data_IF_385696791813
#
_entry.id   IF_385696791813
#
_cell.length_a   1.000
_cell.length_b   1.000
_cell.length_c   1.000
_cell.angle_alpha   90.00
_cell.angle_beta   90.00
_cell.angle_gamma   90.00
#
_symmetry.space_group_name_H-M   'P 1'
#
loop_
_entity.id
_entity.type
_entity.pdbx_description
1 polymer ?
#
# COMPACT_ATOMS: atom_id res chain seq x y z
N UNK A 1 -0.28 -29.76 -4.43
CA UNK A 1 -0.30 -29.35 -5.49
C UNK A 1 -1.81 -29.73 -6.09
N UNK A 2 -2.86 -29.04 -5.74
CA UNK A 2 -4.38 -28.86 -6.41
C UNK A 2 -4.39 -28.74 -6.96
N UNK A 3 -5.78 -29.79 -8.04
CA UNK A 3 -6.07 -29.86 -9.43
C UNK A 3 -5.93 -28.49 -10.16
N UNK A 4 -6.55 -27.03 -9.05
CA UNK A 4 -6.37 -25.84 -9.36
C UNK A 4 -5.03 -24.96 -10.09
N UNK A 5 -4.33 -25.56 -9.19
CA UNK A 5 -2.94 -25.12 -9.03
C UNK A 5 -1.98 -25.79 -10.42
N UNK A 6 -2.44 -26.84 -11.38
CA UNK A 6 -2.53 -27.77 -12.24
C UNK A 6 -2.73 -26.85 -13.25
N UNK A 7 -4.05 -26.41 -13.42
CA UNK A 7 -4.83 -26.01 -14.85
C UNK A 7 -4.21 -24.98 -14.61
N UNK A 8 -4.00 -24.29 -13.94
CA UNK A 8 -3.27 -22.95 -13.88
C UNK A 8 -1.49 -22.63 -14.27
N UNK A 9 -1.17 -24.14 -14.38
CA UNK A 9 0.28 -23.93 -15.06
C UNK A 9 0.01 -24.14 -15.96
N UNK A 10 -1.32 -25.23 -16.60
CA UNK A 10 -1.60 -25.86 -18.10
C UNK A 10 -1.99 -23.95 -19.00
N UNK A 11 -2.35 -23.48 -18.17
CA UNK A 11 -3.49 -22.13 -19.01
C UNK A 11 -2.64 -21.64 -18.64
N UNK A 12 -1.68 -20.97 -18.20
CA UNK A 12 0.01 -20.01 -17.98
C UNK A 12 0.65 -20.39 -19.30
N UNK A 13 1.17 -21.90 -19.38
CA UNK A 13 1.74 -22.62 -20.16
C UNK A 13 1.21 -22.18 -21.60
N UNK A 14 0.04 -22.64 -22.36
CA UNK A 14 -0.61 -22.25 -23.65
C UNK A 14 -0.71 -20.94 -23.56
N UNK A 15 -0.57 -20.44 -22.70
CA UNK A 15 -0.48 -18.55 -22.94
C UNK A 15 0.61 -18.23 -23.40
N UNK A 16 1.68 -18.80 -22.78
CA UNK A 16 2.97 -18.62 -23.02
C UNK A 16 3.57 -18.83 -24.45
N UNK A 17 3.30 -19.70 -24.90
CA UNK A 17 2.96 -20.49 -26.11
C UNK A 17 2.55 -19.72 -27.63
N UNK A 18 1.35 -19.26 -27.28
CA UNK A 18 0.83 -18.27 -27.75
C UNK A 18 1.53 -17.21 -28.32
N UNK A 19 2.19 -16.12 -26.64
CA UNK A 19 2.79 -14.80 -26.55
C UNK A 19 4.17 -15.66 -27.39
N UNK A 20 4.97 -16.74 -27.55
CA UNK A 20 5.92 -17.00 -28.14
C UNK A 20 6.02 -17.22 -29.66
N UNK A 21 4.39 -16.93 -30.63
CA UNK A 21 4.44 -17.25 -31.52
C UNK A 21 5.26 -16.55 -33.11
N UNK A 22 5.59 -15.28 -32.33
CA UNK A 22 6.08 -14.20 -33.31
C UNK A 22 7.69 -13.60 -32.80
N UNK A 23 8.43 -14.04 -33.62
CA UNK A 23 9.80 -13.39 -33.38
C UNK A 23 9.93 -11.86 -33.55
N UNK A 24 11.14 -11.50 -33.33
CA UNK A 24 11.43 -9.73 -33.07
C UNK A 24 11.77 -9.54 -34.59
N UNK A 25 11.97 -10.07 -35.74
CA UNK A 25 12.06 -10.04 -37.08
C UNK A 25 10.52 -9.91 -37.47
N UNK A 26 9.58 -10.51 -37.10
CA UNK A 26 7.97 -10.94 -37.62
C UNK A 26 7.61 -9.29 -37.19
N UNK A 27 8.11 -9.08 -35.59
CA UNK A 27 7.56 -7.45 -35.15
C UNK A 27 8.27 -6.22 -36.23
N UNK A 28 9.34 -6.15 -36.48
CA UNK A 28 10.21 -5.39 -37.44
C UNK A 28 9.19 -5.44 -38.77
N UNK A 29 8.89 -6.16 -39.59
CA UNK A 29 7.66 -6.68 -40.52
C UNK A 29 6.51 -5.94 -40.62
N UNK A 30 5.99 -6.40 -39.08
CA UNK A 30 4.93 -5.71 -39.42
C UNK A 30 4.76 -3.89 -39.29
N UNK A 31 5.85 -3.69 -38.36
CA UNK A 31 5.45 -2.33 -38.13
C UNK A 31 6.30 -1.33 -39.20
N UNK A 32 7.24 -1.56 -40.10
CA UNK A 32 7.37 -1.46 -41.54
C UNK A 32 6.43 -1.62 -42.54
N UNK A 33 5.82 -2.30 -42.21
CA UNK A 33 4.34 -2.48 -43.07
C UNK A 33 3.21 -1.40 -42.68
N UNK A 34 3.28 -1.32 -41.28
CA UNK A 34 2.16 -0.13 -41.03
C UNK A 34 2.37 1.15 -40.84
N UNK A 35 3.57 1.64 -41.22
CA UNK A 35 4.36 2.71 -41.52
C UNK A 35 4.38 2.89 -42.65
N UNK A 36 4.68 1.99 -43.35
CA UNK A 36 4.26 1.90 -45.02
C UNK A 36 3.32 2.38 -45.69
N UNK A 37 1.85 1.45 -45.04
CA UNK A 37 0.15 1.88 -45.38
C UNK A 37 0.22 2.82 -44.91
N UNK A 38 0.62 3.63 -43.68
CA UNK A 38 0.11 4.72 -43.42
C UNK A 38 0.66 6.03 -44.24
N UNK A 39 1.88 5.87 -45.10
CA UNK A 39 2.76 6.77 -45.97
C UNK A 39 2.33 6.49 -47.08
N UNK A 40 2.31 5.30 -47.69
CA UNK A 40 1.73 5.58 -49.06
C UNK A 40 0.46 5.37 -49.27
N UNK A 41 -0.40 4.35 -48.31
CA UNK A 41 -1.61 3.97 -48.59
C UNK A 41 -1.83 2.82 -48.31
N UNK A 42 -3.32 2.11 -47.94
CA UNK A 42 -3.42 1.18 -47.64
C UNK A 42 -3.40 -0.42 -48.63
N UNK A 43 -3.45 -0.30 -49.82
CA UNK A 43 -3.05 -1.10 -51.02
C UNK A 43 -2.08 -1.40 -51.80
N UNK A 44 -0.71 -0.67 -50.90
CA UNK A 44 0.43 -0.60 -51.88
C UNK A 44 1.52 -1.81 -51.03
N UNK A 45 1.81 -2.82 -51.21
CA UNK A 45 3.36 -3.49 -51.20
C UNK A 45 4.35 -3.16 -51.55
N UNK A 46 5.36 -3.81 -51.13
CA UNK A 46 6.69 -3.61 -51.26
C UNK A 46 6.78 -3.89 -52.49
N UNK A 47 6.55 -4.89 -53.61
CA UNK A 47 6.46 -4.94 -54.54
C UNK A 47 5.89 -3.80 -55.43
N UNK A 48 5.11 -3.51 -55.63
CA UNK A 48 4.50 -2.81 -55.96
C UNK A 48 4.97 -1.15 -56.15
N UNK A 49 5.70 -0.99 -54.64
CA UNK A 49 6.61 0.10 -54.47
C UNK A 49 7.26 0.30 -55.25
N UNK A 50 8.65 -0.94 -55.16
CA UNK A 50 9.29 -0.94 -56.50
C UNK A 50 9.72 -1.23 -57.47
N UNK A 51 8.14 -1.67 -58.09
CA UNK A 51 7.60 -1.65 -59.02
C UNK A 51 8.12 -2.61 -60.11
N UNK A 52 8.48 -3.86 -59.12
CA UNK A 52 8.41 -5.19 -59.46
C UNK A 52 7.76 -6.17 -59.29
N UNK A 53 7.65 -7.44 -59.54
CA UNK A 53 6.90 -8.83 -59.33
C UNK A 53 7.29 -9.61 -57.96
N UNK A 54 6.31 -10.24 -57.41
CA UNK A 54 6.87 -10.70 -56.32
C UNK A 54 7.97 -12.32 -56.36
N UNK A 55 7.90 -12.21 -57.75
CA UNK A 55 9.19 -14.00 -57.62
C UNK A 55 10.29 -12.99 -58.71
N UNK A 56 11.00 -11.59 -58.46
CA UNK A 56 11.89 -10.98 -59.12
C UNK A 56 13.24 -11.46 -58.14
N UNK A 57 14.10 -11.83 -59.39
CA UNK A 57 15.67 -12.06 -58.57
C UNK A 57 16.26 -10.51 -58.12
N UNK A 58 17.53 -10.93 -57.56
CA UNK A 58 18.07 -9.62 -56.23
C UNK A 58 18.81 -8.91 -57.52
N UNK A 59 19.05 -9.17 -58.19
CA UNK A 59 19.94 -8.07 -59.59
C UNK A 59 18.62 -6.99 -59.92
N UNK A 60 17.73 -7.49 -60.51
CA UNK A 60 16.30 -6.33 -60.59
C UNK A 60 16.16 -5.60 -59.43
N UNK A 61 15.93 -6.18 -58.46
CA UNK A 61 15.42 -5.75 -57.23
C UNK A 61 16.35 -4.65 -56.82
N UNK A 62 17.88 -5.04 -57.01
CA UNK A 62 18.95 -4.06 -57.06
C UNK A 62 18.52 -2.52 -58.11
N UNK A 63 18.40 -3.24 -59.26
CA UNK A 63 18.30 -2.32 -59.90
C UNK A 63 17.02 -0.93 -60.05
N UNK A 64 16.07 -1.72 -59.68
CA UNK A 64 14.65 -1.01 -59.00
C UNK A 64 15.24 -0.08 -57.75
N UNK A 65 15.87 -0.50 -56.70
CA UNK A 65 16.48 -0.02 -55.74
C UNK A 65 16.91 1.78 -56.59
N UNK A 66 18.48 0.86 -56.84
CA UNK A 66 19.20 2.11 -57.68
C UNK A 66 18.41 3.38 -58.61
N UNK A 67 17.06 3.15 -58.93
CA UNK A 67 15.99 4.02 -59.42
C UNK A 67 15.57 4.71 -58.85
N UNK A 68 14.81 4.27 -57.76
CA UNK A 68 14.47 4.96 -56.95
C UNK A 68 14.83 5.86 -55.62
N UNK A 69 16.03 5.15 -55.67
CA UNK A 69 16.84 6.05 -54.56
C UNK A 69 17.25 7.14 -55.32
N UNK A 70 18.00 7.56 -56.24
CA UNK A 70 18.04 8.80 -56.77
C UNK A 70 16.72 9.50 -56.98
N UNK A 71 15.49 8.99 -57.40
CA UNK A 71 14.14 9.45 -57.21
C UNK A 71 13.79 10.53 -55.44
N UNK A 72 13.98 9.43 -55.00
CA UNK A 72 13.96 9.76 -53.47
C UNK A 72 14.27 9.97 -52.50
N UNK A 73 15.65 10.44 -52.64
CA UNK A 73 16.50 11.21 -52.50
C UNK A 73 16.58 12.31 -51.67
N UNK A 74 16.45 12.64 -50.20
CA UNK A 74 15.80 13.93 -49.62
C UNK A 74 16.60 15.29 -50.57
N UNK A 75 17.57 15.48 -51.06
CA UNK A 75 17.76 17.02 -51.50
C UNK A 75 17.20 16.65 -53.24
N UNK A 76 17.13 15.70 -54.10
CA UNK A 76 16.21 15.98 -54.83
C UNK A 76 14.65 16.04 -54.58
N UNK A 77 14.35 15.43 -53.66
CA UNK A 77 12.68 15.54 -53.41
C UNK A 77 12.75 17.08 -52.62
N UNK A 78 13.97 17.51 -51.65
CA UNK A 78 13.81 18.83 -51.41
C UNK A 78 13.53 20.53 -52.98
N UNK A 79 14.41 19.71 -54.23
CA UNK A 79 14.42 20.66 -54.89
C UNK A 79 13.32 20.44 -55.71
N UNK A 80 12.58 19.30 -55.82
CA UNK A 80 11.04 19.00 -56.47
C UNK A 80 10.66 19.37 -55.53
N UNK A 81 9.95 20.18 -54.42
CA UNK A 81 9.40 20.31 -53.68
C UNK A 81 9.38 21.77 -53.76
N UNK A 82 10.82 22.57 -54.05
CA UNK A 82 10.31 24.06 -53.84
C UNK A 82 10.14 23.94 -55.67
N UNK A 83 10.31 23.21 -56.68
CA UNK A 83 10.12 23.81 -57.72
C UNK A 83 8.63 23.78 -57.98
N UNK A 84 7.87 22.77 -57.06
CA UNK A 84 6.36 22.79 -57.16
C UNK A 84 5.56 23.36 -56.36
N UNK A 85 6.62 24.52 -55.01
CA UNK A 85 5.62 25.20 -53.90
C UNK A 85 4.62 25.91 -54.29
N UNK A 86 4.56 26.67 -55.73
CA UNK A 86 4.20 27.71 -56.19
C UNK A 86 3.26 27.62 -57.11
N UNK A 87 3.63 26.08 -57.73
CA UNK A 87 2.69 25.85 -58.61
C UNK A 87 0.85 25.48 -57.96
N UNK A 88 -0.13 25.50 -59.16
CA UNK A 88 -1.33 25.43 -58.84
C UNK A 88 -1.99 23.78 -59.22
N UNK A 89 -2.67 23.68 -58.08
CA UNK A 89 -2.68 22.10 -58.58
C UNK A 89 -3.56 21.80 -59.66
N UNK A 90 -3.35 21.00 -60.33
CA UNK A 90 -3.46 20.48 -61.40
C UNK A 90 -5.12 19.66 -61.12
N UNK A 91 -5.98 20.23 -60.89
CA UNK A 91 -7.16 19.72 -61.03
C UNK A 91 -7.54 19.78 -62.37
N UNK A 92 -7.64 17.72 -62.73
CA UNK A 92 -8.79 17.23 -64.08
C UNK A 92 -9.69 17.63 -64.69
N UNK A 93 -9.50 18.89 -65.60
CA UNK A 93 -10.71 18.98 -66.00
C UNK A 93 -10.56 20.90 -65.94
N UNK A 94 -10.16 21.38 -65.34
CA UNK A 94 -10.29 22.97 -65.02
C UNK A 94 -9.50 23.77 -66.14
N UNK A 95 -9.87 24.35 -67.09
CA UNK A 95 -9.35 25.68 -67.57
C UNK A 95 -7.83 26.04 -66.63
N UNK A 96 -6.94 26.43 -67.43
CA UNK A 96 -5.92 27.27 -67.16
C UNK A 96 -5.93 28.54 -66.09
N UNK A 97 -6.97 28.76 -65.25
CA UNK A 97 -6.91 29.83 -64.42
C UNK A 97 -5.83 30.43 -63.96
N UNK A 98 -5.19 31.25 -64.44
CA UNK A 98 -4.02 32.26 -64.28
C UNK A 98 -4.31 32.74 -62.45
N UNK A 99 -4.29 32.19 -61.40
CA UNK A 99 -4.50 32.45 -60.05
C UNK A 99 -2.84 33.12 -60.08
N UNK A 100 -2.67 34.78 -59.93
CA UNK A 100 -1.61 35.48 -59.63
C UNK A 100 -1.72 34.97 -58.07
N UNK A 101 -1.12 34.15 -57.64
CA UNK A 101 -0.57 33.99 -56.02
C UNK A 101 1.11 34.57 -56.35
N UNK A 102 1.55 35.50 -54.66
CA UNK A 102 2.46 36.07 -54.77
C UNK A 102 3.62 35.03 -54.38
N UNK A 103 4.85 35.18 -55.22
CA UNK A 103 5.72 34.33 -54.67
C UNK A 103 6.24 33.96 -53.47
N UNK A 104 5.46 32.80 -52.44
CA UNK A 104 5.76 32.82 -51.04
C UNK A 104 6.68 31.92 -50.79
N UNK A 105 8.11 32.56 -50.37
CA UNK A 105 9.20 31.22 -49.91
C UNK A 105 8.40 30.33 -49.07
N UNK A 106 8.63 28.96 -48.66
CA UNK A 106 8.37 28.25 -47.61
C UNK A 106 8.79 28.63 -46.02
N UNK A 107 8.58 28.52 -45.46
CA UNK A 107 8.63 28.78 -43.98
C UNK A 107 10.07 28.21 -43.80
N UNK A 108 11.20 28.08 -42.81
CA UNK A 108 11.87 27.09 -42.05
C UNK A 108 11.33 25.94 -41.37
N UNK A 109 10.19 25.94 -40.78
CA UNK A 109 9.95 24.80 -40.49
C UNK A 109 9.08 23.77 -41.38
N UNK A 110 8.61 24.61 -42.46
CA UNK A 110 8.00 23.44 -43.20
C UNK A 110 8.81 22.97 -44.02
N UNK A 111 10.09 23.81 -43.94
CA UNK A 111 11.32 22.98 -44.88
C UNK A 111 11.58 21.68 -44.32
N UNK A 112 11.67 21.94 -42.83
CA UNK A 112 12.25 21.48 -41.90
C UNK A 112 11.49 19.87 -41.61
N UNK A 113 10.30 19.91 -41.44
CA UNK A 113 9.16 18.84 -41.53
C UNK A 113 9.18 18.15 -42.65
N UNK A 114 9.14 19.20 -44.29
CA UNK A 114 9.05 17.84 -45.64
C UNK A 114 10.55 17.29 -45.64
N UNK A 115 11.62 18.08 -45.05
CA UNK A 115 12.92 17.48 -45.58
C UNK A 115 12.92 16.05 -44.09
N UNK A 116 12.29 16.33 -42.68
CA UNK A 116 12.36 15.05 -41.78
C UNK A 116 11.65 13.84 -42.70
N UNK A 117 9.81 14.22 -43.28
CA UNK A 117 9.70 13.37 -44.00
C UNK A 117 9.84 12.88 -45.36
N UNK A 118 10.63 13.52 -46.15
CA UNK A 118 11.77 12.69 -47.52
C UNK A 118 12.84 12.22 -46.78
N UNK A 119 13.71 12.15 -45.78
CA UNK A 119 14.51 11.78 -45.16
C UNK A 119 13.78 10.12 -44.42
N UNK A 120 12.98 10.27 -43.73
CA UNK A 120 12.41 9.20 -43.66
C UNK A 120 11.66 8.16 -44.47
N UNK A 121 11.21 8.31 -45.46
CA UNK A 121 10.63 8.17 -46.66
C UNK A 121 11.89 7.08 -47.36
N UNK A 122 12.88 7.55 -47.43
CA UNK A 122 14.02 7.30 -47.64
C UNK A 122 14.50 6.16 -46.89
N UNK A 123 14.43 6.09 -45.88
CA UNK A 123 15.10 5.08 -45.24
C UNK A 123 14.16 4.09 -44.95
N UNK A 124 13.16 4.03 -44.76
CA UNK A 124 11.62 3.11 -45.22
C UNK A 124 12.06 2.20 -46.43
N UNK A 125 12.43 3.02 -47.74
CA UNK A 125 12.88 2.46 -48.58
C UNK A 125 14.38 1.79 -48.79
N UNK A 126 15.36 1.97 -48.10
CA UNK A 126 16.40 1.09 -47.29
C UNK A 126 16.05 -0.17 -46.99
N UNK A 127 15.09 -0.20 -45.42
CA UNK A 127 14.78 -1.35 -44.62
C UNK A 127 13.89 -2.23 -45.87
N UNK A 128 13.04 -1.58 -46.36
CA UNK A 128 11.97 -2.66 -47.51
C UNK A 128 13.41 -3.47 -48.10
N UNK A 129 14.11 -2.88 -49.11
CA UNK A 129 14.69 -3.62 -49.81
C UNK A 129 15.74 -4.01 -49.04
N UNK A 130 16.30 -3.89 -47.60
CA UNK A 130 17.21 -4.78 -46.57
C UNK A 130 16.21 -6.59 -47.10
N UNK A 131 14.91 -6.44 -46.57
CA UNK A 131 13.92 -7.62 -46.19
C UNK A 131 13.75 -7.94 -47.52
N UNK A 132 13.47 -7.53 -48.71
CA UNK A 132 13.37 -8.24 -49.90
C UNK A 132 14.47 -9.14 -50.61
N UNK A 133 15.53 -8.19 -50.04
CA UNK A 133 17.27 -8.53 -50.41
C UNK A 133 17.42 -10.29 -49.11
N UNK A 134 16.99 -10.10 -48.02
CA UNK A 134 17.50 -10.95 -47.44
C UNK A 134 16.60 -12.19 -46.83
N UNK A 135 16.70 -13.32 -46.19
CA UNK A 135 15.81 -14.19 -45.86
C UNK A 135 14.56 -13.90 -44.94
N UNK A 136 14.35 -12.50 -44.52
CA UNK A 136 13.04 -12.07 -44.47
C UNK A 136 11.97 -11.94 -45.42
N UNK A 137 12.52 -11.90 -46.50
CA UNK A 137 11.33 -12.03 -47.87
C UNK A 137 10.44 -12.92 -47.53
N UNK A 138 10.53 -14.14 -47.31
CA UNK A 138 9.84 -15.57 -47.34
C UNK A 138 8.91 -15.52 -46.62
N UNK A 139 9.04 -14.32 -45.09
CA UNK A 139 8.32 -13.98 -44.11
C UNK A 139 7.40 -13.11 -44.30
N UNK A 140 8.17 -12.00 -45.34
CA UNK A 140 7.17 -11.35 -45.68
C UNK A 140 5.98 -11.62 -46.86
N UNK A 141 6.41 -12.62 -47.26
CA UNK A 141 5.45 -12.86 -48.64
C UNK A 141 4.26 -14.01 -48.00
N UNK A 142 4.79 -14.58 -46.51
CA UNK A 142 4.15 -15.31 -46.05
C UNK A 142 2.73 -14.88 -45.66
N UNK A 143 3.07 -13.62 -44.65
CA UNK A 143 2.07 -13.10 -44.53
C UNK A 143 1.27 -11.71 -45.72
N UNK A 144 1.87 -11.58 -46.42
CA UNK A 144 1.02 -11.05 -47.48
C UNK A 144 0.47 -11.91 -48.41
N UNK A 145 0.09 -13.64 -48.31
CA UNK A 145 -0.49 -14.16 -48.53
C UNK A 145 -1.34 -14.47 -47.52
N UNK A 146 -1.50 -14.56 -46.00
CA UNK A 146 -2.17 -15.30 -45.24
C UNK A 146 -2.73 -13.72 -44.49
N UNK A 147 -2.37 -12.19 -44.75
CA UNK A 147 -2.85 -11.02 -43.92
C UNK A 147 -1.85 -10.87 -42.92
N UNK A 148 -1.43 -9.50 -42.86
CA UNK A 148 -1.03 -9.24 -41.00
C UNK A 148 -1.72 -9.15 -40.37
N UNK A 149 -1.48 -9.15 -38.79
CA UNK A 149 -2.17 -8.88 -37.63
C UNK A 149 -2.22 -7.73 -37.75
N UNK A 150 -2.99 -7.34 -36.96
CA UNK A 150 -3.20 -5.38 -36.98
C UNK A 150 -2.05 -5.33 -35.49
N UNK A 151 -1.19 -5.07 -35.70
CA UNK A 151 -0.03 -4.90 -34.10
C UNK A 151 0.16 -3.36 -34.57
N UNK A 152 -0.38 -2.70 -33.40
CA UNK A 152 -0.03 -1.17 -33.51
C UNK A 152 1.80 -1.14 -32.77
N UNK A 153 1.93 -1.87 -32.47
CA UNK A 153 3.22 -1.72 -31.06
C UNK A 153 2.70 -1.71 -29.73
N UNK A 154 4.10 -1.41 -29.45
CA UNK A 154 4.31 -0.49 -27.93
C UNK A 154 4.21 0.72 -28.19
N UNK A 155 4.73 1.40 -29.33
CA UNK A 155 4.88 2.68 -29.00
C UNK A 155 3.24 3.58 -29.46
N UNK A 156 2.13 2.17 -29.37
CA UNK A 156 0.83 2.98 -29.86
C UNK A 156 0.34 3.32 -28.33
N UNK A 157 0.74 2.89 -27.11
CA UNK A 157 0.04 3.14 -26.21
C UNK A 157 0.87 4.32 -25.54
N UNK A 158 1.76 4.89 -26.13
CA UNK A 158 2.74 6.08 -25.68
C UNK A 158 2.02 7.41 -26.61
N UNK A 159 1.90 7.30 -27.91
CA UNK A 159 1.44 7.77 -28.66
C UNK A 159 0.38 8.39 -28.37
N UNK A 160 -0.87 7.61 -27.73
CA UNK A 160 -2.42 7.67 -27.52
C UNK A 160 -2.31 8.36 -25.96
N UNK A 161 -1.64 7.84 -24.86
CA UNK A 161 -1.47 7.75 -23.66
C UNK A 161 -0.25 8.86 -23.51
N UNK A 162 -0.79 10.03 -23.31
CA UNK A 162 0.65 10.61 -22.73
C UNK A 162 -0.15 11.47 -20.86
N UNK A 163 0.58 10.32 -19.91
CA UNK A 163 0.22 11.29 -18.45
C UNK A 163 0.36 12.29 -18.68
N UNK A 164 -0.62 13.31 -18.12
CA UNK A 164 -0.09 14.39 -17.69
C UNK A 164 0.14 14.48 -16.45
N UNK A 165 0.81 15.55 -15.74
CA UNK A 165 0.86 16.04 -14.09
C UNK A 165 -0.16 15.44 -13.27
N UNK A 166 -1.23 15.76 -13.70
CA UNK A 166 -2.30 15.26 -12.96
C UNK A 166 -2.93 13.89 -12.88
N UNK A 167 -2.78 12.85 -14.00
CA UNK A 167 -2.84 11.40 -14.17
C UNK A 167 -1.72 11.05 -13.26
N UNK A 168 -0.61 11.57 -12.97
CA UNK A 168 0.58 11.10 -12.35
C UNK A 168 0.41 11.38 -10.76
N UNK A 169 -0.13 12.43 -10.73
CA UNK A 169 -0.36 12.86 -9.12
C UNK A 169 -1.84 12.05 -8.06
N UNK A 170 -2.60 11.96 -9.83
CA UNK A 170 -3.78 11.01 -9.28
C UNK A 170 -3.18 9.39 -8.70
N UNK A 171 -2.22 9.21 -9.51
CA UNK A 171 -1.58 6.90 -9.73
C UNK A 171 -1.10 7.48 -8.35
N UNK A 172 -0.12 8.60 -8.01
CA UNK A 172 0.46 8.31 -6.76
C UNK A 172 0.11 8.82 -5.68
N UNK A 173 -0.99 9.38 -5.82
CA UNK A 173 -2.34 9.43 -4.49
C UNK A 173 -3.11 7.75 -4.00
N UNK A 174 -3.39 7.49 -5.27
CA UNK A 174 -3.61 5.66 -5.16
C UNK A 174 -2.62 5.09 -4.66
N UNK A 175 -1.75 5.04 -5.15
CA UNK A 175 -0.73 3.97 -4.88
C UNK A 175 0.13 4.31 -3.62
N UNK A 176 0.30 5.69 -3.26
CA UNK A 176 1.01 6.10 -1.81
C UNK A 176 0.01 6.24 -1.10
N UNK A 177 -0.85 7.04 -0.98
CA UNK A 177 -2.29 7.26 -0.22
C UNK A 177 -3.20 5.87 0.16
N UNK A 178 -2.99 5.05 -0.71
CA UNK A 178 -3.67 3.76 -0.79
C UNK A 178 -3.00 2.48 -0.04
N UNK A 179 -1.78 1.89 -1.55
CA UNK A 179 -1.44 0.23 -1.26
C UNK A 179 -0.01 0.83 0.17
N UNK A 180 0.32 1.69 0.01
CA UNK A 180 1.61 1.92 0.80
C UNK A 180 1.42 2.36 1.92
N UNK A 181 0.38 3.39 2.58
CA UNK A 181 -0.26 3.67 3.87
C UNK A 181 -1.18 2.64 4.11
N UNK A 182 -1.93 1.63 3.59
CA UNK A 182 -2.36 0.69 4.01
C UNK A 182 -1.28 -0.93 4.51
N UNK A 183 -0.65 -0.68 3.60
CA UNK A 183 0.79 -1.74 4.21
C UNK A 183 1.02 -1.31 5.65
N UNK A 184 1.41 0.36 5.68
CA UNK A 184 2.05 1.02 7.07
C UNK A 184 1.05 0.84 8.06
N UNK A 185 -0.24 0.66 7.69
CA UNK A 185 -1.32 0.39 9.06
C UNK A 185 -1.34 -0.64 9.54
N UNK A 186 -1.06 -1.52 8.53
CA UNK A 186 -1.17 -3.50 8.64
C UNK A 186 0.20 -3.69 9.40
N UNK A 187 1.27 -3.17 8.95
CA UNK A 187 2.67 -3.12 9.84
C UNK A 187 2.63 -2.61 11.34
N UNK A 188 1.81 -1.66 11.50
CA UNK A 188 1.84 -1.03 12.70
C UNK A 188 0.95 -1.41 13.79
N UNK A 189 -0.30 -1.98 12.90
CA UNK A 189 -1.31 -2.98 13.70
C UNK A 189 -0.80 -4.49 14.41
N UNK A 190 0.07 -4.93 13.27
CA UNK A 190 0.36 -6.16 13.69
C UNK A 190 1.42 -6.51 14.72
N UNK A 191 2.59 -4.96 14.77
CA UNK A 191 3.57 -4.84 15.71
C UNK A 191 3.03 -4.57 16.98
N UNK A 192 1.77 -3.44 16.95
CA UNK A 192 1.24 -3.08 18.38
C UNK A 192 0.74 -4.18 18.91
N UNK A 193 0.01 -5.65 18.37
CA UNK A 193 -0.56 -6.52 18.44
C UNK A 193 0.48 -7.64 19.39
N UNK A 194 1.45 -7.81 18.56
CA UNK A 194 2.95 -8.61 19.01
C UNK A 194 3.71 -7.86 20.32
N UNK A 195 3.42 -6.92 20.40
CA UNK A 195 3.62 -5.63 21.57
C UNK A 195 2.88 -6.20 23.07
N UNK A 196 1.52 -5.99 22.66
CA UNK A 196 0.78 -6.56 23.84
C UNK A 196 1.00 -7.61 24.56
N UNK A 197 0.96 -8.67 23.54
CA UNK A 197 1.08 -10.28 23.64
C UNK A 197 2.46 -10.27 24.43
N UNK A 198 3.61 -9.96 24.32
CA UNK A 198 4.67 -9.98 24.99
C UNK A 198 4.16 -9.67 26.25
N UNK A 199 3.90 -8.23 26.51
CA UNK A 199 3.90 -7.70 27.15
C UNK A 199 2.97 -8.14 28.42
N UNK A 200 1.85 -8.97 28.20
CA UNK A 200 0.76 -9.50 28.73
C UNK A 200 2.10 -11.04 29.44
N UNK A 201 2.87 -11.59 28.71
CA UNK A 201 3.14 -12.57 28.65
C UNK A 201 4.31 -12.77 29.87
N UNK A 202 5.29 -11.16 29.54
CA UNK A 202 5.91 -10.74 30.88
C UNK A 202 5.42 -10.89 32.39
N UNK A 203 3.96 -9.99 32.19
CA UNK A 203 3.27 -9.81 33.19
C UNK A 203 2.94 -10.82 33.82
N UNK A 204 2.12 -12.02 33.30
CA UNK A 204 2.04 -13.38 33.70
C UNK A 204 3.14 -14.32 34.42
N UNK A 205 4.47 -14.23 34.13
CA UNK A 205 5.66 -14.90 34.38
C UNK A 205 6.13 -13.65 35.46
N UNK A 206 6.05 -12.84 35.28
CA UNK A 206 6.12 -12.00 36.61
C UNK A 206 5.51 -11.97 37.74
N UNK A 207 4.16 -12.44 37.89
CA UNK A 207 2.74 -12.75 38.79
C UNK A 207 3.38 -13.84 39.79
N UNK A 208 3.17 -15.18 38.84
CA UNK A 208 2.96 -16.21 38.80
C UNK A 208 4.59 -17.57 38.64
N UNK A 209 5.07 -16.63 38.04
CA UNK A 209 6.27 -17.27 37.83
C UNK A 209 6.77 -17.96 36.70
N UNK A 210 7.80 -18.48 35.91
CA UNK A 210 7.99 -19.64 34.64
C UNK A 210 7.38 -20.91 34.22
N UNK A 211 6.50 -21.22 35.93
CA UNK A 211 5.67 -22.57 36.03
C UNK A 211 4.63 -22.47 35.72
N UNK A 212 3.81 -21.62 35.31
CA UNK A 212 2.39 -21.25 34.99
C UNK A 212 2.23 -22.21 33.40
N UNK A 213 3.05 -21.65 32.53
CA UNK A 213 2.72 -22.77 31.31
C UNK A 213 2.58 -24.34 31.09
N UNK A 214 3.44 -24.45 32.67
CA UNK A 214 3.18 -26.15 32.65
C UNK A 214 1.56 -26.15 34.00
N UNK A 215 1.18 -25.42 34.28
CA UNK A 215 0.40 -25.32 34.87
C UNK A 215 -1.05 -25.65 34.59
N UNK A 216 -1.24 -25.98 33.31
CA UNK A 216 -2.25 -26.17 33.01
C UNK A 216 -2.55 -27.81 32.24
N UNK A 217 -1.90 -28.51 32.37
CA UNK A 217 -1.88 -30.18 32.26
C UNK A 217 -1.98 -30.76 33.72
N UNK A 218 -3.53 -31.22 34.43
CA UNK A 218 -3.48 -32.15 35.69
C UNK A 218 -2.81 -33.42 34.47
N UNK A 219 -1.45 -33.65 35.15
CA UNK A 219 -1.19 -35.33 35.08
C UNK A 219 -0.04 -35.37 34.64
N UNK A 220 0.81 -34.61 34.48
CA UNK A 220 2.17 -34.74 33.89
C UNK A 220 3.65 -34.17 34.90
N UNK A 221 3.73 -34.88 36.61
CA UNK A 221 4.90 -34.67 37.54
C UNK A 221 5.39 -35.95 37.03
N UNK A 222 6.30 -36.01 35.80
CA UNK A 222 7.74 -36.51 35.88
C UNK A 222 8.88 -36.00 35.66
N UNK A 223 9.89 -35.69 36.36
CA UNK A 223 11.48 -35.45 35.87
C UNK A 223 12.27 -35.04 34.54
N UNK A 224 12.37 -33.90 33.92
CA UNK A 224 13.62 -34.22 33.12
C UNK A 224 14.71 -33.56 33.94
N UNK A 225 15.62 -34.21 33.92
CA UNK A 225 16.99 -33.61 34.46
C UNK A 225 17.50 -32.91 34.10
N UNK A 226 17.80 -31.74 34.27
CA UNK A 226 19.33 -31.42 33.47
C UNK A 226 20.74 -32.03 32.59
N UNK A 227 20.75 -32.20 31.25
CA UNK A 227 21.68 -32.41 30.57
C UNK A 227 23.51 -31.62 31.03
N UNK A 228 24.12 -32.09 31.62
CA UNK A 228 24.80 -31.80 31.57
C UNK A 228 25.76 -32.03 30.51
N UNK A 229 26.55 -30.92 29.55
CA UNK A 229 27.28 -31.00 28.30
C UNK A 229 29.09 -30.72 28.87
N UNK A 230 29.90 -31.33 28.96
CA UNK A 230 31.08 -31.01 28.97
C UNK A 230 31.84 -29.98 27.85
N UNK A 231 32.81 -29.39 28.45
CA UNK A 231 34.21 -29.15 27.35
C UNK A 231 34.08 -27.85 25.87
N UNK A 232 35.21 -26.88 25.80
CA UNK A 232 36.41 -27.23 26.07
C UNK A 232 36.95 -25.40 25.54
N UNK A 233 37.60 -24.74 26.14
CA UNK A 233 38.54 -23.51 25.62
C UNK A 233 39.13 -22.67 26.26
N UNK A 234 40.13 -22.32 27.11
CA UNK A 234 40.62 -21.75 27.61
C UNK A 234 41.64 -20.41 26.91
N UNK A 235 41.10 -18.86 27.78
CA UNK A 235 42.09 -18.20 27.68
C UNK A 235 41.20 -16.85 28.09
N UNK A 236 42.67 -15.63 28.78
CA UNK A 236 42.07 -15.11 29.60
C UNK A 236 43.36 -13.74 28.57
N UNK A 237 43.28 -12.38 29.18
CA UNK A 237 42.10 -11.67 30.10
C UNK A 237 42.43 -10.56 29.14
N UNK A 238 41.57 -9.44 29.55
CA UNK A 238 41.12 -8.33 29.89
C UNK A 238 39.73 -7.73 30.28
N UNK A 239 39.65 -6.90 31.73
CA UNK A 239 39.63 -5.82 32.25
C UNK A 239 37.92 -5.14 31.96
N UNK A 240 36.79 -4.84 32.57
CA UNK A 240 36.34 -4.75 33.96
C UNK A 240 35.35 -4.03 33.96
N UNK A 241 34.51 -4.46 34.96
CA UNK A 241 33.38 -3.33 35.75
C UNK A 241 32.96 -4.01 36.89
N UNK A 242 33.08 -3.73 37.82
CA UNK A 242 32.65 -3.95 39.37
C UNK A 242 31.68 -4.45 39.94
N UNK A 243 31.29 -5.28 40.53
CA UNK A 243 30.20 -5.94 41.79
C UNK A 243 31.15 -5.42 43.15
N UNK A 244 29.86 -4.64 43.81
CA UNK A 244 30.49 -4.02 44.93
C UNK A 244 30.38 -5.67 46.05
N UNK A 245 31.51 -5.76 46.56
CA UNK A 245 30.65 -7.15 47.72
C UNK A 245 30.92 -6.31 48.78
N UNK A 246 29.81 -6.26 49.59
CA UNK A 246 29.34 -5.69 50.77
C UNK A 246 29.91 -7.09 51.96
N UNK A 247 30.70 -6.19 53.05
CA UNK A 247 31.68 -6.75 53.88
C UNK A 247 30.70 -7.83 55.22
N UNK A 248 31.18 -8.67 55.34
CA UNK A 248 30.19 -9.46 56.30
C UNK A 248 29.47 -9.56 57.77
N UNK A 249 30.25 -8.54 58.00
CA UNK A 249 29.88 -7.63 59.38
C UNK A 249 28.75 -6.73 59.31
N UNK A 250 28.22 -5.76 58.41
CA UNK A 250 27.24 -5.16 58.06
C UNK A 250 25.86 -6.34 58.02
N UNK A 251 26.04 -7.25 57.40
CA UNK A 251 24.55 -7.81 56.96
C UNK A 251 24.44 -8.94 58.28
N UNK A 252 25.08 -8.78 59.70
CA UNK A 252 24.70 -9.68 60.82
C UNK A 252 23.79 -8.08 61.70
N UNK A 253 24.16 -7.37 61.63
CA UNK A 253 23.66 -6.23 62.11
C UNK A 253 22.24 -5.83 61.90
N UNK A 254 21.96 -5.51 60.47
CA UNK A 254 20.53 -5.58 60.43
C UNK A 254 20.30 -6.85 60.33
N UNK A 255 20.36 -8.07 60.53
CA UNK A 255 19.61 -9.24 60.99
C UNK A 255 19.33 -8.92 62.74
N UNK A 256 20.06 -8.48 63.52
CA UNK A 256 19.75 -8.33 64.97
C UNK A 256 18.81 -7.49 65.01
N UNK A 257 18.35 -6.50 64.30
CA UNK A 257 17.48 -5.69 64.39
C UNK A 257 16.27 -5.74 64.19
N UNK A 258 15.87 -6.82 63.10
CA UNK A 258 14.80 -7.24 62.68
C UNK A 258 14.00 -8.22 63.70
N UNK A 259 15.18 -8.53 64.42
CA UNK A 259 14.42 -10.20 65.50
C UNK A 259 14.46 -8.95 66.21
N UNK A 260 14.53 -7.74 66.81
CA UNK A 260 14.25 -7.11 68.17
C UNK A 260 12.16 -6.58 67.87
N UNK A 261 12.08 -6.42 66.67
CA UNK A 261 10.55 -5.65 66.17
C UNK A 261 9.79 -7.13 66.35
N UNK A 262 10.18 -8.20 66.24
CA UNK A 262 8.89 -9.76 66.45
C UNK A 262 8.57 -10.11 67.64
N UNK A 263 8.69 -9.31 68.76
CA UNK A 263 8.03 -9.65 70.12
C UNK A 263 7.62 -8.90 71.18
N UNK A 264 6.78 -8.45 70.87
CA UNK A 264 5.82 -8.92 72.22
C UNK A 264 4.04 -8.67 71.64
N UNK A 265 3.07 -9.31 72.46
CA UNK A 265 1.53 -9.48 72.37
C UNK A 265 0.44 -8.92 73.14
N UNK A 266 -0.87 -8.70 72.20
CA UNK A 266 -1.54 -8.76 73.67
C UNK A 266 -3.11 -9.64 72.75
N UNK A 267 -3.80 -10.13 73.66
CA UNK A 267 -4.89 -10.79 73.59
C UNK A 267 -5.97 -10.13 74.11
N UNK A 268 -7.33 -10.24 73.21
CA UNK A 268 -8.73 -10.17 74.12
C UNK A 268 -9.73 -11.13 73.47
N UNK A 269 -10.23 -11.86 74.58
CA UNK A 269 -11.53 -13.07 73.89
C UNK A 269 -13.30 -12.34 74.45
N UNK A 270 -13.48 -13.62 73.85
CA UNK A 270 -14.97 -13.30 72.96
C UNK A 270 -16.53 -13.53 73.91
N UNK A 271 -17.68 -13.26 72.78
CA UNK A 271 -18.85 -13.90 72.74
C UNK A 271 -19.68 -12.73 73.28
N UNK A 272 -21.78 -12.47 73.07
CA UNK A 272 -22.18 -13.77 72.46
C UNK A 272 -22.96 -12.58 71.41
N UNK A 273 -23.55 -13.39 70.16
CA UNK A 273 -24.60 -13.27 69.00
C UNK A 273 -26.37 -13.65 69.91
N UNK A 274 -26.79 -12.50 68.94
CA UNK A 274 -28.52 -12.30 68.70
C UNK A 274 -28.90 -11.41 67.24
N UNK A 275 -28.95 -11.68 66.23
CA UNK A 275 -30.27 -12.13 65.55
C UNK A 275 -31.61 -10.94 64.90
N UNK A 276 -31.58 -10.91 63.75
CA UNK A 276 -32.37 -11.08 62.71
C UNK A 276 -33.31 -9.44 62.87
N UNK A 277 -33.17 -7.99 61.60
CA UNK A 277 -34.15 -8.43 60.71
C UNK A 277 -33.92 -6.88 59.72
N UNK A 278 -34.46 -7.59 58.15
CA UNK A 278 -35.30 -6.81 57.17
C UNK A 278 -34.70 -6.11 56.59
N UNK A 279 -34.11 -6.50 55.02
CA UNK A 279 -34.25 -5.89 53.99
C UNK A 279 -34.05 -4.69 53.24
N UNK A 280 -33.55 -4.25 52.31
CA UNK A 280 -33.75 -3.51 51.27
C UNK A 280 -32.64 -4.05 50.18
N UNK A 281 -33.27 -4.02 48.82
CA UNK A 281 -32.60 -4.47 47.23
C UNK A 281 -31.86 -4.25 47.10
N UNK A 282 -30.66 -4.79 46.98
CA UNK A 282 -29.08 -4.72 46.72
C UNK A 282 -29.62 -4.81 44.59
N UNK A 283 -29.31 -3.65 44.06
CA UNK A 283 -29.42 -3.79 42.33
C UNK A 283 -28.21 -5.02 41.78
N UNK A 284 -28.63 -5.95 41.24
CA UNK A 284 -27.59 -6.87 40.93
C UNK A 284 -26.73 -6.40 40.13
N UNK A 285 -25.57 -6.36 40.63
CA UNK A 285 -24.55 -5.75 39.18
C UNK A 285 -23.81 -7.09 39.15
N UNK A 286 -23.88 -6.70 37.72
CA UNK A 286 -23.65 -8.12 36.47
C UNK A 286 -21.95 -8.38 36.99
N UNK A 287 -21.81 -9.12 37.59
CA UNK A 287 -20.49 -9.31 38.47
C UNK A 287 -19.78 -10.51 37.27
N UNK A 288 -19.73 -10.15 35.55
CA UNK A 288 -18.91 -11.05 34.86
C UNK A 288 -17.83 -10.69 34.89
N UNK A 289 -17.00 -11.42 35.54
CA UNK A 289 -15.37 -12.31 35.50
C UNK A 289 -14.93 -12.74 36.78
N UNK A 290 -14.15 -13.27 36.57
CA UNK A 290 -13.40 -14.38 37.88
C UNK A 290 -13.05 -13.77 39.20
N UNK A 291 -13.28 -14.06 40.28
CA UNK A 291 -13.64 -13.61 41.54
C UNK A 291 -11.92 -14.76 41.69
N UNK A 292 -10.59 -13.86 41.70
CA UNK A 292 -9.60 -14.60 41.30
C UNK A 292 -8.34 -13.86 42.52
N UNK A 293 -7.57 -14.31 43.17
CA UNK A 293 -6.61 -13.98 43.76
C UNK A 293 -5.80 -13.02 42.58
N UNK A 294 -5.32 -11.69 43.13
CA UNK A 294 -5.21 -10.69 42.00
C UNK A 294 -3.75 -10.51 42.51
N UNK A 295 -2.58 -10.43 41.84
CA UNK A 295 -1.41 -10.18 42.01
C UNK A 295 -0.60 -9.00 41.34
N UNK A 296 -0.28 -7.80 42.15
CA UNK A 296 0.30 -6.54 41.39
C UNK A 296 1.67 -6.61 41.18
N UNK A 297 2.07 -6.39 40.12
CA UNK A 297 3.33 -6.42 39.52
C UNK A 297 3.73 -5.21 38.85
N UNK A 298 5.08 -4.73 38.90
CA UNK A 298 5.28 -3.72 38.74
C UNK A 298 6.40 -4.14 37.02
N UNK A 299 5.87 -3.32 36.20
CA UNK A 299 6.47 -3.77 34.97
C UNK A 299 7.88 -2.54 34.61
N UNK A 300 8.72 -3.08 33.57
CA UNK A 300 9.95 -2.09 33.32
C UNK A 300 9.85 -0.77 32.81
N UNK A 301 8.92 -0.62 32.59
CA UNK A 301 8.16 1.08 32.45
C UNK A 301 7.91 1.64 33.35
N UNK A 302 8.06 1.10 34.79
CA UNK A 302 7.53 1.91 36.07
C UNK A 302 5.75 1.53 36.37
N UNK A 303 5.02 0.99 35.26
CA UNK A 303 3.17 0.97 35.54
C UNK A 303 3.13 -0.39 36.39
N UNK A 304 2.30 -0.61 36.80
CA UNK A 304 1.72 -1.38 37.34
C UNK A 304 0.85 -2.05 36.96
N UNK A 305 0.75 -3.21 37.18
CA UNK A 305 0.17 -4.21 36.32
C UNK A 305 -0.48 -5.14 37.45
N UNK A 306 -1.46 -5.86 37.19
CA UNK A 306 -2.42 -6.65 37.79
C UNK A 306 -2.76 -8.09 36.92
N UNK A 307 -2.25 -8.68 37.73
CA UNK A 307 -2.66 -10.12 36.92
C UNK A 307 -3.31 -11.01 37.62
N UNK A 308 -4.26 -11.25 37.25
CA UNK A 308 -5.47 -12.08 38.12
C UNK A 308 -5.42 -13.64 37.80
N UNK A 309 -5.88 -14.62 38.86
CA UNK A 309 -5.89 -15.91 38.53
C UNK A 309 -6.03 -16.85 37.31
N UNK A 310 -6.78 -16.02 36.51
CA UNK A 310 -7.45 -16.56 35.44
C UNK A 310 -6.63 -16.16 34.03
N UNK A 311 -5.45 -15.48 34.62
CA UNK A 311 -4.30 -14.90 33.64
C UNK A 311 -4.86 -13.72 32.93
N UNK A 312 -5.29 -12.58 33.19
CA UNK A 312 -6.38 -11.37 32.48
C UNK A 312 -5.55 -10.45 33.29
N UNK A 313 -4.65 -9.95 32.82
CA UNK A 313 -3.55 -8.95 32.86
C UNK A 313 -4.28 -7.60 32.64
N UNK A 314 -4.80 -6.41 33.36
CA UNK A 314 -5.02 -5.18 34.01
C UNK A 314 -3.38 -4.05 34.07
N UNK A 315 -3.79 -2.86 33.45
CA UNK A 315 -2.75 -2.20 33.51
C UNK A 315 -3.80 -1.13 34.59
N UNK A 316 -3.14 -0.50 35.61
CA UNK A 316 -3.34 0.26 36.86
C UNK A 316 -2.95 1.75 35.93
N UNK A 317 -3.84 2.63 35.38
CA UNK A 317 -3.11 4.27 35.27
C UNK A 317 -3.56 5.53 36.35
N UNK A 318 -3.14 5.98 36.36
CA UNK A 318 -3.30 6.89 37.31
C UNK A 318 -3.20 8.37 37.13
N UNK A 319 -4.68 8.58 36.70
CA UNK A 319 -5.01 10.05 36.45
C UNK A 319 -4.22 11.54 36.86
N UNK A 320 -4.30 12.16 36.09
CA UNK A 320 -3.16 13.32 37.24
C UNK A 320 -4.03 13.72 38.33
N UNK A 321 -5.51 13.63 38.46
CA UNK A 321 -6.60 13.58 39.46
C UNK A 321 -6.63 12.82 40.52
N UNK A 322 -5.54 11.91 40.71
CA UNK A 322 -5.32 10.65 41.61
C UNK A 322 -5.96 9.47 41.61
N UNK A 323 -7.01 9.62 40.66
CA UNK A 323 -7.97 8.52 40.32
C UNK A 323 -7.69 7.35 39.36
N UNK A 324 -7.62 6.02 39.95
CA UNK A 324 -7.12 5.06 39.49
C UNK A 324 -8.03 4.10 38.44
N UNK A 325 -7.40 4.08 37.48
CA UNK A 325 -8.25 2.98 36.25
C UNK A 325 -7.38 1.98 35.87
N UNK A 326 -7.83 0.72 36.01
CA UNK A 326 -7.59 -0.80 35.94
C UNK A 326 -8.02 -1.11 34.06
N UNK A 327 -6.95 -0.93 33.32
CA UNK A 327 -7.56 -1.55 31.67
C UNK A 327 -7.20 -2.98 31.53
N UNK A 328 -7.91 -3.47 30.79
CA UNK A 328 -8.01 -4.83 30.41
C UNK A 328 -6.55 -5.01 29.40
N UNK A 329 -5.38 -5.23 29.37
CA UNK A 329 -5.22 -5.63 28.11
C UNK A 329 -5.33 -6.96 27.14
N UNK A 330 -6.40 -6.51 26.01
CA UNK A 330 -6.91 -7.16 25.22
C UNK A 330 -6.11 -7.63 23.82
N UNK A 331 -5.31 -8.33 23.21
CA UNK A 331 -4.54 -8.03 21.85
C UNK A 331 -5.91 -8.09 20.79
N UNK A 332 -6.64 -8.03 21.26
CA UNK A 332 -8.06 -8.60 20.11
C UNK A 332 -8.92 -7.08 20.09
N UNK A 333 -8.58 -6.44 20.88
CA UNK A 333 -8.99 -4.68 21.14
C UNK A 333 -8.68 -4.12 20.26
N UNK A 334 -7.63 -3.97 19.44
CA UNK A 334 -6.36 -3.48 19.01
C UNK A 334 -7.54 -3.47 16.99
N UNK A 335 -8.05 -2.95 17.12
CA UNK A 335 -8.98 -2.74 15.45
C UNK A 335 -8.18 -3.22 14.33
N UNK A 336 -8.65 -4.10 12.94
CA UNK A 336 -7.89 -4.07 12.22
C UNK A 336 -7.57 -3.24 11.19
N UNK A 337 -6.73 -2.90 10.24
CA UNK A 337 -6.65 -1.78 9.29
C UNK A 337 -7.79 -1.97 8.69
N UNK A 338 -8.79 -1.07 8.03
CA UNK A 338 -9.59 -0.63 7.35
C UNK A 338 -9.26 -0.23 5.87
N UNK A 339 -9.42 -0.34 4.85
CA UNK A 339 -9.51 0.70 3.75
C UNK A 339 -9.79 1.88 3.99
N UNK A 340 -10.64 2.01 4.87
CA UNK A 340 -11.29 3.45 5.23
C UNK A 340 -10.73 4.82 5.90
N UNK A 341 -9.51 3.56 6.80
CA UNK A 341 -8.49 4.45 7.56
C UNK A 341 -7.23 5.21 6.42
N UNK A 342 -7.61 4.62 5.34
CA UNK A 342 -6.10 4.72 4.37
C UNK A 342 -6.31 6.24 4.20
N UNK A 343 -5.34 6.77 3.61
CA UNK A 343 -5.17 8.11 3.16
C UNK A 343 -6.33 8.23 1.68
N UNK A 344 -6.23 7.78 1.22
CA UNK A 344 -6.95 7.85 -0.17
C UNK A 344 -8.69 7.97 0.38
N UNK A 345 -8.85 7.63 1.21
CA UNK A 345 -10.57 8.02 1.71
C UNK A 345 -10.55 8.85 2.68
N UNK A 346 -9.63 9.04 3.17
CA UNK A 346 -9.76 9.85 4.60
C UNK A 346 -9.40 11.29 4.04
N UNK A 347 -8.74 11.92 3.29
CA UNK A 347 -7.93 12.83 2.74
C UNK A 347 -9.33 13.39 1.96
N UNK A 348 -9.98 12.95 0.89
CA UNK A 348 -11.13 13.32 0.61
C UNK A 348 -12.23 14.03 0.66
N UNK A 349 -12.91 12.99 2.02
CA UNK A 349 -13.47 13.39 2.92
C UNK A 349 -13.20 14.73 3.66
N UNK A 350 -12.05 14.72 4.64
CA UNK A 350 -11.60 15.45 5.03
C UNK A 350 -11.32 17.00 4.35
N UNK A 351 -11.26 17.01 3.16
CA UNK A 351 -10.98 18.50 2.27
C UNK A 351 -12.57 18.83 2.03
N UNK A 352 -13.48 17.58 1.87
CA UNK A 352 -15.00 17.87 1.56
C UNK A 352 -15.85 18.73 2.97
N UNK A 353 -15.52 17.84 3.56
CA UNK A 353 -16.13 18.52 4.99
C UNK A 353 -15.22 19.84 4.93
N UNK A 354 -13.78 19.83 4.85
CA UNK A 354 -13.53 21.23 4.87
C UNK A 354 -14.11 22.42 4.26
N UNK A 355 -14.47 22.26 3.00
CA UNK A 355 -14.79 22.48 1.78
C UNK A 355 -16.51 22.87 1.33
N UNK A 356 -16.64 22.25 1.01
CA UNK A 356 -18.34 21.84 0.66
C UNK A 356 -19.42 21.87 1.25
N UNK A 357 -18.56 20.80 2.76
CA UNK A 357 -19.39 20.12 3.60
C UNK A 357 -20.11 21.70 4.36
N UNK A 358 -19.14 22.54 5.00
CA UNK A 358 -19.26 23.95 5.70
C UNK A 358 -20.54 24.69 5.11
N UNK A 359 -20.57 24.61 3.42
CA UNK A 359 -21.36 25.49 2.64
C UNK A 359 -23.18 24.76 2.74
N UNK A 360 -23.13 23.66 3.27
CA UNK A 360 -23.69 22.71 2.32
C UNK A 360 -24.63 22.30 3.57
N UNK A 361 -23.99 22.10 4.68
CA UNK A 361 -24.62 21.31 5.96
C UNK A 361 -24.67 22.35 7.00
N UNK A 362 -25.10 23.99 6.87
CA UNK A 362 -25.65 24.85 7.36
C UNK A 362 -27.30 24.58 7.06
N UNK A 363 -27.96 24.30 6.47
CA UNK A 363 -28.76 23.89 6.21
C UNK A 363 -29.77 22.75 6.89
N UNK A 364 -28.82 21.77 7.41
CA UNK A 364 -29.02 19.98 8.10
C UNK A 364 -29.17 20.70 9.43
N UNK A 365 -28.64 21.77 9.93
CA UNK A 365 -28.13 22.30 11.44
C UNK A 365 -30.12 22.71 11.73
N UNK A 366 -30.61 23.71 10.55
CA UNK A 366 -31.87 24.35 10.99
C UNK A 366 -32.76 23.04 11.07
N UNK A 367 -32.63 21.91 9.90
CA UNK A 367 -33.88 20.36 10.14
C UNK A 367 -33.73 19.69 11.74
N UNK A 368 -32.28 20.07 11.60
CA UNK A 368 -32.08 18.66 13.02
C UNK A 368 -32.52 19.86 14.17
N UNK A 369 -32.76 21.13 14.27
CA UNK A 369 -32.85 22.45 15.40
C UNK A 369 -34.61 22.37 15.04
N UNK A 370 -35.34 21.93 14.07
CA UNK A 370 -36.13 22.18 13.43
C UNK A 370 -37.23 20.78 14.37
N UNK A 371 -36.38 19.67 13.81
CA UNK A 371 -36.60 18.26 14.83
C UNK A 371 -36.56 18.19 16.36
N UNK A 372 -35.84 19.39 16.83
CA UNK A 372 -35.36 18.97 17.97
C UNK A 372 -36.10 20.26 18.94
N UNK A 373 -36.78 20.99 18.37
CA UNK A 373 -38.11 22.35 18.36
C UNK A 373 -39.53 21.84 18.44
N UNK A 374 -39.82 20.28 18.05
CA UNK A 374 -41.19 19.86 18.37
C UNK A 374 -41.96 19.83 19.49
N UNK A 375 -41.75 20.88 20.65
CA UNK A 375 -42.49 21.39 21.87
C UNK A 375 -42.76 22.66 22.51
N UNK A 376 -43.49 23.13 22.78
CA UNK A 376 -43.56 24.47 23.09
C UNK A 376 -43.56 25.00 24.55
N UNK A 377 -42.30 25.70 24.19
CA UNK A 377 -42.30 26.64 25.65
C UNK A 377 -41.98 26.55 26.96
N UNK A 378 -40.77 26.19 27.65
CA UNK A 378 -40.48 27.41 29.20
C UNK A 378 -39.25 27.60 29.36
N UNK A 379 -38.88 28.55 29.09
CA UNK A 379 -37.82 29.04 30.16
C UNK A 379 -36.26 28.82 30.83
N UNK A 380 -35.44 30.00 30.20
CA UNK A 380 -34.37 30.13 31.17
C UNK A 380 -33.49 29.50 31.64
N UNK A 381 -32.09 29.57 31.23
CA UNK A 381 -31.17 30.40 32.10
C UNK A 381 -29.81 30.07 31.65
N UNK A 382 -28.81 30.93 31.73
CA UNK A 382 -27.88 31.72 31.06
C UNK A 382 -25.92 30.63 30.96
N UNK A 383 -25.46 30.64 30.56
CA UNK A 383 -23.79 30.96 30.12
C UNK A 383 -23.05 29.55 31.06
N UNK A 384 -22.14 28.59 29.80
CA UNK A 384 -21.10 28.99 29.84
C UNK A 384 -20.42 28.37 28.36
N UNK A 385 -19.10 28.79 27.88
CA UNK A 385 -18.42 28.95 27.20
C UNK A 385 -17.82 27.32 26.36
N UNK A 386 -18.18 26.93 25.62
CA UNK A 386 -17.59 25.44 24.69
C UNK A 386 -16.48 25.43 24.53
N UNK A 387 -16.23 24.29 25.82
CA UNK A 387 -14.24 24.44 25.65
C UNK A 387 -13.94 23.32 24.99
N UNK A 388 -13.09 23.10 23.69
CA UNK A 388 -11.94 22.54 22.98
C UNK A 388 -11.49 20.91 23.42
N UNK A 389 -12.37 19.81 24.48
CA UNK A 389 -11.98 18.72 24.58
C UNK A 389 -12.32 17.38 23.98
N UNK A 390 -12.71 17.95 22.73
CA UNK A 390 -13.08 17.24 21.46
C UNK A 390 -12.08 16.40 20.57
N UNK A 391 -11.09 16.43 21.11
CA UNK A 391 -9.93 16.82 20.12
C UNK A 391 -9.10 15.15 20.12
N UNK A 392 -9.07 14.50 21.28
CA UNK A 392 -8.18 13.09 21.66
C UNK A 392 -8.92 12.22 21.30
N UNK A 393 -8.54 11.31 20.28
CA UNK A 393 -9.16 10.13 19.96
C UNK A 393 -9.51 9.15 20.98
N UNK A 394 -11.02 9.05 21.55
CA UNK A 394 -11.63 8.15 22.57
C UNK A 394 -11.99 6.78 21.73
N UNK A 395 -11.02 5.69 21.54
CA UNK A 395 -11.31 4.73 20.96
C UNK A 395 -12.77 4.43 21.48
N UNK A 396 -14.49 3.82 21.15
CA UNK A 396 -15.46 4.21 22.00
C UNK A 396 -15.25 2.71 22.49
N UNK A 397 -14.70 2.02 22.57
CA UNK A 397 -15.12 0.56 23.06
C UNK A 397 -14.09 0.63 24.26
N UNK A 398 -13.16 1.19 24.76
CA UNK A 398 -12.57 1.54 25.82
C UNK A 398 -13.45 1.81 27.25
N UNK A 399 -14.70 2.40 27.12
CA UNK A 399 -15.38 2.96 27.85
C UNK A 399 -16.50 2.46 28.47
N UNK A 400 -16.39 0.50 27.61
CA UNK A 400 -17.57 -0.52 28.11
C UNK A 400 -16.83 -1.31 29.16
N UNK A 401 -15.69 -0.89 30.20
CA UNK A 401 -15.06 -1.40 31.55
C UNK A 401 -14.09 -0.90 31.93
N UNK A 402 -14.53 0.69 32.45
CA UNK A 402 -13.87 1.06 33.11
C UNK A 402 -14.00 0.92 34.74
N UNK A 403 -13.61 0.26 35.47
CA UNK A 403 -13.75 -0.01 36.91
C UNK A 403 -13.04 0.68 37.62
N UNK A 404 -14.28 1.98 38.20
CA UNK A 404 -13.15 2.76 39.09
C UNK A 404 -13.51 2.45 40.35
N UNK A 405 -12.37 2.04 40.68
CA UNK A 405 -12.36 1.77 42.71
C UNK A 405 -11.67 2.81 43.71
N UNK A 406 -12.97 3.15 44.34
CA UNK A 406 -12.81 4.68 45.32
C UNK A 406 -11.96 4.23 46.61
N UNK A 407 -10.83 4.66 46.39
CA UNK A 407 -9.82 4.72 47.75
C UNK A 407 -10.65 5.23 48.59
N UNK A 408 -10.61 4.43 49.77
CA UNK A 408 -11.23 4.89 51.33
C UNK A 408 -9.98 5.39 52.09
N UNK A 409 -10.29 6.60 52.64
CA UNK A 409 -8.77 6.97 53.27
C UNK A 409 -8.31 6.20 54.34
#
# INVERSE_FOLDING_TARGET
>A
MTAFSRAALLLLLCLTAFAAAWTKEDHEIFRLNDEFQASEGKNVTFYSFLGIKPNSNHTTINAAYKRLSRQLHPDKARSQWLARYNAAPKLAGAKPTVVTRKDKKPSQSELDQFNKEATARFERLALVVNILRGPERDRYDHFLNNGFPVWRGTGYYYQRFRPGLGSVLFGLFVFGGGVVHYAALYVSWKRQREFVQRYISQARRAAWGEASDIASIPGLGRNLGTPTASGSGTSTPGESEESMQWNRKQKRAMEKEKRKDAKKPAKGKPEPAKNVEISAPTDAHIISGPVGAKKRTRAENGKILIVDSVGNVYLEDETEEGEVHEFLLDPDEIAQPSLMDTFLVRAPIFLYNQSLGRLLNKQTTEEVVWEANGAPLSETLEGAPISLDAAISTNANAEARKRRTKAKP
#
